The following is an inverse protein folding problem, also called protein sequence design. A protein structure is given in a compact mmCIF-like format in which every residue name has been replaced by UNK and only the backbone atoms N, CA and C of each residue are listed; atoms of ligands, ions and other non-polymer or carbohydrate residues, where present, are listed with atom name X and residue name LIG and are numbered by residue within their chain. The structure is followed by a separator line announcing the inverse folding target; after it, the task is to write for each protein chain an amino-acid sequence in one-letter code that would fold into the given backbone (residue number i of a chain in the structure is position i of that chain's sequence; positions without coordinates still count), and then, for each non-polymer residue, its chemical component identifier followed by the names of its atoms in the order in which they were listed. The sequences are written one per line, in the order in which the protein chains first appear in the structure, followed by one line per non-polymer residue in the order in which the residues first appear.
data_IF_346098201977
#
_entry.id   IF_346098201977
#
_cell.length_a   1.000
_cell.length_b   1.000
_cell.length_c   1.000
_cell.angle_alpha   90.00
_cell.angle_beta   90.00
_cell.angle_gamma   90.00
#
_symmetry.space_group_name_H-M   'P 1'
#
loop_
_entity.id
_entity.type
_entity.pdbx_description
1 polymer ?
#
# COMPACT_ATOMS: atom_id res chain seq x y z
N UNK A 1 -0.24 8.27 2.72
CA UNK A 1 0.36 7.10 3.76
C UNK A 1 0.64 8.16 5.62
N UNK A 2 1.42 9.33 5.01
CA UNK A 2 2.30 10.18 6.22
C UNK A 2 0.84 11.03 6.96
N UNK A 3 0.05 11.30 6.48
CA UNK A 3 -0.53 12.42 7.04
C UNK A 3 -1.90 11.91 7.59
N UNK A 4 -2.37 12.53 9.29
CA UNK A 4 -3.25 12.56 10.16
C UNK A 4 -3.20 10.79 10.79
N UNK A 5 -4.37 9.90 10.45
CA UNK A 5 -4.53 9.07 10.86
C UNK A 5 -3.76 7.83 9.95
N UNK A 6 -3.72 8.06 8.88
CA UNK A 6 -3.17 7.23 8.20
C UNK A 6 -1.69 6.63 8.67
N UNK A 7 -0.84 7.85 9.07
CA UNK A 7 0.37 7.33 9.83
C UNK A 7 0.35 6.26 10.93
N UNK A 8 -1.22 6.33 11.55
CA UNK A 8 -1.17 5.56 12.70
C UNK A 8 -1.17 4.48 12.56
N UNK A 9 -2.17 4.17 11.41
CA UNK A 9 -2.63 2.88 10.83
C UNK A 9 -1.97 1.89 10.08
N UNK A 10 -0.80 2.74 9.54
CA UNK A 10 0.65 2.38 8.79
C UNK A 10 1.60 1.64 9.85
N UNK A 11 1.60 2.48 10.87
CA UNK A 11 2.13 1.49 12.13
C UNK A 11 1.59 0.65 12.80
N UNK A 12 0.40 0.55 12.80
CA UNK A 12 0.12 -0.69 13.24
C UNK A 12 0.19 -1.69 12.28
N UNK A 13 -0.09 -1.30 10.93
CA UNK A 13 0.20 -2.57 9.82
C UNK A 13 1.53 -2.96 10.18
N UNK A 14 2.86 -2.43 10.29
CA UNK A 14 3.94 -2.60 10.88
C UNK A 14 4.25 -3.56 11.68
N UNK A 15 3.23 -3.44 12.63
CA UNK A 15 3.63 -4.24 14.19
C UNK A 15 2.74 -5.63 13.71
N UNK A 16 1.75 -5.53 12.75
CA UNK A 16 0.82 -6.56 12.85
C UNK A 16 1.43 -8.53 12.61
N UNK A 17 0.90 -8.92 13.53
CA UNK A 17 1.73 -10.35 13.62
C UNK A 17 1.15 -11.20 12.54
N UNK A 18 0.53 -11.24 11.94
CA UNK A 18 0.07 -12.46 10.78
C UNK A 18 -0.60 -11.50 9.85
N UNK A 19 -0.86 -12.22 8.54
CA UNK A 19 -1.35 -11.79 7.40
C UNK A 19 -2.61 -11.27 7.58
N UNK A 20 -3.51 -11.98 8.50
CA UNK A 20 -5.01 -11.57 8.77
C UNK A 20 -4.59 -10.41 9.29
N UNK A 21 -3.88 -10.22 10.38
CA UNK A 21 -4.12 -8.59 11.23
C UNK A 21 -3.72 -7.72 10.38
N UNK A 22 -2.49 -7.61 9.26
CA UNK A 22 -2.07 -6.68 8.27
C UNK A 22 -3.22 -6.69 7.44
N UNK A 23 -4.20 -7.20 6.64
CA UNK A 23 -5.72 -7.37 6.06
C UNK A 23 -6.52 -6.38 6.47
N UNK A 24 -6.77 -6.98 8.20
CA UNK A 24 -8.18 -6.19 8.75
C UNK A 24 -7.35 -4.67 8.79
N UNK A 25 -6.28 -4.19 9.35
CA UNK A 25 -5.67 -3.21 9.41
C UNK A 25 -5.78 -2.26 8.21
N UNK A 26 -5.41 -2.79 6.89
CA UNK A 26 -5.15 -2.33 5.08
C UNK A 26 -6.42 -2.22 4.81
N UNK A 27 -7.22 -3.21 5.18
CA UNK A 27 -9.20 -2.47 5.18
C UNK A 27 -9.40 -1.32 5.56
N UNK A 28 -8.91 -0.51 6.74
CA UNK A 28 -9.00 0.74 7.24
C UNK A 28 -8.04 1.95 6.54
N UNK A 29 -6.99 1.34 5.64
CA UNK A 29 -6.79 2.36 4.38
C UNK A 29 -7.61 2.02 3.24
N UNK A 30 -8.04 0.81 2.75
CA UNK A 30 -8.21 0.72 1.51
C UNK A 30 -9.17 2.21 1.03
N UNK A 31 -10.43 2.68 2.04
CA UNK A 31 -11.56 3.23 1.88
C UNK A 31 -10.57 4.57 1.43
N UNK A 32 -9.95 4.81 2.18
CA UNK A 32 -8.76 6.38 1.91
C UNK A 32 -7.83 6.63 0.70
N UNK A 33 -7.60 5.25 0.37
CA UNK A 33 -6.20 5.41 -0.71
C UNK A 33 -7.88 4.91 -1.99
N UNK A 34 -8.94 4.47 -1.69
CA UNK A 34 -9.52 4.81 -2.95
C UNK A 34 -10.16 6.14 -3.56
N UNK A 35 -10.31 7.14 -2.11
CA UNK A 35 -10.92 8.19 -2.33
C UNK A 35 -9.88 9.25 -2.83
N UNK A 36 -8.86 8.82 -2.45
CA UNK A 36 -7.36 9.84 -2.82
C UNK A 36 -7.64 9.51 -4.85
N UNK A 37 -7.43 8.30 -5.14
CA UNK A 37 -7.22 7.73 -6.40
C UNK A 37 -8.75 7.97 -7.26
N UNK A 38 -9.97 8.34 -6.39
CA UNK A 38 -10.63 9.12 -7.63
C UNK A 38 -11.08 10.41 -7.34
N UNK A 39 -10.63 11.07 -6.16
CA UNK A 39 -10.41 12.32 -7.05
C UNK A 39 -9.51 12.74 -7.98
N UNK A 40 -8.18 12.22 -7.81
CA UNK A 40 -7.18 11.99 -8.72
C UNK A 40 -7.69 12.05 -10.09
N UNK A 41 -8.30 10.64 -10.34
CA UNK A 41 -9.01 10.30 -11.61
C UNK A 41 -9.55 11.06 -12.38
N UNK A 42 -10.74 11.70 -11.22
CA UNK A 42 -11.48 13.18 -11.71
C UNK A 42 -10.95 13.93 -12.49
N UNK A 43 -10.02 14.31 -11.35
CA UNK A 43 -9.43 15.45 -12.31
C UNK A 43 -8.23 15.66 -13.29
N UNK A 44 -8.24 14.11 -13.13
CA UNK A 44 -6.66 13.54 -14.83
C UNK A 44 -7.84 13.10 -15.74
N UNK A 45 -9.29 13.42 -15.76
CA UNK A 45 -10.06 13.05 -17.00
C UNK A 45 -9.24 13.39 -18.67
N UNK A 46 -9.58 12.26 -19.30
CA UNK A 46 -8.86 11.48 -21.03
C UNK A 46 -7.25 11.57 -20.63
N UNK A 47 -6.60 11.69 -19.22
CA UNK A 47 -5.33 11.36 -19.26
C UNK A 47 -4.57 10.07 -18.75
N UNK A 48 -3.54 9.44 -19.34
CA UNK A 48 -2.67 8.80 -18.83
C UNK A 48 -2.22 9.33 -17.21
N UNK A 49 -2.44 8.19 -16.41
CA UNK A 49 -2.09 8.20 -14.82
C UNK A 49 -1.20 6.79 -14.69
N UNK A 50 -0.04 7.41 -14.52
CA UNK A 50 0.91 5.96 -13.49
C UNK A 50 0.88 6.07 -12.68
N UNK A 51 0.70 4.98 -11.91
CA UNK A 51 0.07 5.31 -9.89
C UNK A 51 1.78 4.21 -9.64
N UNK A 52 2.28 4.87 -8.97
CA UNK A 52 3.78 4.17 -8.57
C UNK A 52 3.39 3.39 -7.22
N UNK A 53 3.35 1.64 -7.19
CA UNK A 53 3.01 1.18 -6.08
C UNK A 53 3.76 1.71 -5.02
N UNK A 54 3.33 0.97 -3.80
CA UNK A 54 3.99 1.92 -2.46
C UNK A 54 5.94 1.49 -2.47
N UNK A 55 6.61 2.54 -1.98
CA UNK A 55 7.98 2.11 -2.45
C UNK A 55 8.43 2.36 -1.30
N UNK A 56 8.45 3.44 -0.32
CA UNK A 56 8.96 3.91 1.13
C UNK A 56 9.63 2.69 1.62
N UNK A 57 10.57 2.23 2.49
CA UNK A 57 11.15 1.26 3.20
C UNK A 57 9.99 1.59 4.62
N UNK A 58 9.88 0.77 5.57
CA UNK A 58 8.76 0.69 6.57
C UNK A 58 9.33 1.73 8.03
N UNK A 59 10.38 1.90 7.96
CA UNK A 59 11.38 2.44 9.03
C UNK A 59 10.52 4.00 8.83
N UNK A 60 10.84 4.34 7.44
CA UNK A 60 10.52 5.66 7.47
C UNK A 60 9.12 6.01 8.41
N UNK A 61 7.90 5.32 8.77
CA UNK A 61 6.99 5.53 9.26
C UNK A 61 6.72 5.10 10.67
N UNK A 62 8.31 5.29 11.21
CA UNK A 62 8.48 4.44 12.94
C UNK A 62 9.11 5.78 13.18
N UNK A 63 8.74 6.32 14.51
CA UNK A 63 9.05 7.30 15.09
C UNK A 63 10.71 6.69 15.49
N UNK A 64 11.54 7.45 15.46
CA UNK A 64 13.22 8.16 16.01
C UNK A 64 13.61 8.12 17.43
N UNK A 65 12.63 8.84 17.85
CA UNK A 65 13.05 9.57 19.55
C UNK A 65 12.05 8.93 20.42
N UNK A 66 12.72 9.20 21.85
CA UNK A 66 12.26 8.29 22.66
C UNK A 66 10.73 8.79 22.84
N UNK A 67 10.09 9.65 22.88
CA UNK A 67 8.69 10.41 22.73
C UNK A 67 7.74 9.57 22.13
N UNK A 68 8.35 9.47 20.99
CA UNK A 68 7.43 8.81 19.75
C UNK A 68 7.54 7.35 20.27
N UNK A 69 8.47 6.99 20.66
CA UNK A 69 8.90 5.21 20.89
C UNK A 69 7.58 5.10 21.62
N UNK A 70 7.34 5.88 22.72
CA UNK A 70 6.50 5.53 24.05
C UNK A 70 5.00 5.54 23.54
N UNK A 71 4.82 6.72 22.41
CA UNK A 71 3.80 6.94 21.75
C UNK A 71 2.90 5.99 20.96
N UNK A 72 4.17 5.51 20.41
CA UNK A 72 3.90 4.39 19.78
C UNK A 72 4.02 3.19 20.22
N UNK A 73 4.45 2.75 21.43
CA UNK A 73 4.18 1.34 22.13
C UNK A 73 2.69 1.67 22.55
N UNK A 74 2.00 2.77 23.44
CA UNK A 74 1.02 2.34 23.37
C UNK A 74 0.04 2.45 22.54
N UNK A 75 -0.03 3.07 21.43
CA UNK A 75 -1.05 2.99 20.13
C UNK A 75 -0.96 1.38 19.73
N UNK A 76 -0.02 0.82 19.75
CA UNK A 76 0.16 -0.64 19.99
C UNK A 76 -0.22 -1.57 20.60
N UNK A 77 -0.19 -0.92 21.93
CA UNK A 77 -0.54 -1.86 22.95
C UNK A 77 0.36 -2.77 23.59
N UNK A 78 1.81 -2.86 22.65
CA UNK A 78 2.91 -3.63 22.93
C UNK A 78 4.16 -3.14 24.03
N UNK A 79 5.04 -3.71 24.97
CA UNK A 79 6.01 -3.01 25.53
C UNK A 79 6.97 -1.92 25.22
N UNK A 80 7.09 -0.98 25.49
CA UNK A 80 8.18 -0.41 24.86
C UNK A 80 9.92 -1.05 24.86
N UNK A 81 10.08 -2.12 25.51
CA UNK A 81 11.11 -2.34 24.82
C UNK A 81 11.20 -3.54 23.83
N UNK A 82 10.23 -3.89 23.65
CA UNK A 82 9.20 -4.75 22.68
C UNK A 82 9.03 -4.00 21.13
N UNK A 83 9.15 -2.54 21.07
CA UNK A 83 8.96 -1.46 19.74
C UNK A 83 10.29 -0.78 19.85
N UNK A 84 10.79 -0.68 20.44
CA UNK A 84 12.20 -0.23 20.68
C UNK A 84 13.33 -1.57 19.55
N UNK A 85 12.90 -2.48 20.31
CA UNK A 85 13.69 -3.78 19.39
C UNK A 85 13.23 -3.67 17.85
N UNK A 86 11.81 -4.12 17.72
CA UNK A 86 11.45 -3.99 16.33
C UNK A 86 11.84 -2.45 15.41
N UNK A 87 11.57 -1.69 16.14
CA UNK A 87 12.11 -0.79 15.13
C UNK A 87 13.72 -0.36 15.19
N UNK A 88 14.69 -0.86 16.00
CA UNK A 88 15.77 -1.07 15.52
C UNK A 88 16.17 -2.00 14.46
N UNK A 89 15.42 -3.04 14.68
CA UNK A 89 15.63 -4.15 13.49
C UNK A 89 14.93 -4.13 12.13
N UNK A 90 13.84 -2.77 12.01
CA UNK A 90 14.07 -2.43 10.32
C UNK A 90 14.88 -1.08 10.38
N UNK A 91 15.70 -0.57 11.24
CA UNK A 91 16.28 0.56 10.89
C UNK A 91 17.56 -0.09 9.36
N UNK A 92 17.44 0.64 8.73
CA UNK A 92 18.46 0.44 7.98
C UNK A 92 19.91 1.46 7.57
N UNK A 93 20.73 0.89 7.11
CA UNK A 93 21.78 1.49 6.97
C UNK A 93 22.37 1.91 5.79
N UNK A 94 21.44 1.70 4.88
CA UNK A 94 21.35 2.17 3.39
C UNK A 94 19.94 1.60 3.10
N UNK A 95 19.02 2.49 3.04
CA UNK A 95 17.64 2.67 2.46
C UNK A 95 17.15 2.18 1.20
N UNK A 96 17.83 2.28 0.52
CA UNK A 96 17.98 2.10 -1.33
C UNK A 96 18.04 0.48 -1.09
N UNK A 97 18.95 -0.19 -0.32
CA UNK A 97 19.58 -1.44 -0.68
C UNK A 97 18.38 -2.35 0.64
N UNK A 98 17.44 -1.71 1.59
CA UNK A 98 16.31 -2.33 2.33
C UNK A 98 15.21 -2.87 1.87
N UNK A 99 14.63 -3.23 2.67
CA UNK A 99 12.91 -3.96 2.61
C UNK A 99 11.97 -2.64 2.02
N UNK A 100 12.14 -2.37 0.48
CA UNK A 100 11.34 -1.19 -0.03
C UNK A 100 11.14 -1.58 -1.56
N UNK A 101 9.81 -1.47 -1.99
CA UNK A 101 9.67 -1.43 -3.42
C UNK A 101 9.02 -2.79 -3.55
N UNK A 102 9.75 -3.49 -4.57
CA UNK A 102 8.70 -4.44 -5.04
C UNK A 102 9.50 -5.95 -3.97
N UNK A 103 10.61 -5.50 -3.03
CA UNK A 103 10.80 -6.59 -1.83
C UNK A 103 10.25 -6.67 -1.39
N UNK A 104 9.56 -5.49 -0.75
CA UNK A 104 8.46 -5.54 0.23
C UNK A 104 7.23 -6.19 -0.35
N UNK A 105 6.10 -5.57 -1.53
CA UNK A 105 5.31 -6.61 -1.92
C UNK A 105 5.73 -8.11 -2.16
N UNK A 106 6.77 -8.66 -2.21
CA UNK A 106 6.66 -9.92 -1.94
C UNK A 106 7.13 -10.24 -0.59
N UNK A 107 7.22 -9.67 0.36
CA UNK A 107 7.30 -10.38 1.87
C UNK A 107 6.15 -9.76 2.19
N UNK A 108 5.34 -8.73 2.21
CA UNK A 108 4.11 -7.85 2.87
C UNK A 108 3.51 -7.67 1.52
N UNK A 109 2.68 -9.30 0.66
CA UNK A 109 1.68 -8.43 -0.48
C UNK A 109 0.72 -7.87 -0.34
N UNK A 110 0.18 -7.98 1.11
CA UNK A 110 -1.18 -7.47 1.18
C UNK A 110 -1.16 -5.44 1.29
N UNK A 111 -0.17 -5.57 1.36
CA UNK A 111 -0.09 -3.75 1.24
C UNK A 111 -0.29 -3.50 -0.75
N UNK A 112 -0.02 -4.30 -1.07
CA UNK A 112 -0.11 -3.74 -3.18
C UNK A 112 -1.22 -4.37 -2.94
N UNK A 113 -1.69 -5.61 -2.57
CA UNK A 113 -3.11 -6.19 -3.02
C UNK A 113 -4.20 -4.89 -2.54
N UNK A 114 -3.99 -4.53 -1.13
CA UNK A 114 -4.69 -3.17 -0.84
C UNK A 114 -4.93 -2.00 -1.62
N UNK A 115 -3.09 -1.54 -1.85
CA UNK A 115 -3.46 -0.21 -2.94
C UNK A 115 -3.94 -0.84 -4.43
N UNK A 116 -3.61 -2.05 -5.14
CA UNK A 116 -3.96 -2.57 -6.39
C UNK A 116 -5.52 -2.12 -6.24
N UNK A 117 -6.11 -3.00 -5.45
CA UNK A 117 -8.04 -2.48 -5.08
C UNK A 117 -8.49 -1.27 -4.90
N UNK A 118 -7.54 -0.66 -4.47
CA UNK A 118 -7.99 0.94 -4.31
C UNK A 118 -8.23 1.67 -5.67
N UNK A 119 -6.99 1.26 -6.47
CA UNK A 119 -6.89 1.63 -7.88
C UNK A 119 -7.78 1.58 -8.92
N UNK A 120 -8.33 0.47 -8.56
CA UNK A 120 -9.19 -0.73 -9.75
C UNK A 120 -10.71 -0.52 -9.15
N UNK A 121 -11.16 -0.06 -7.64
CA UNK A 121 -12.42 0.18 -7.34
C UNK A 121 -12.51 2.06 -7.59
N UNK A 122 -11.72 2.72 -7.47
CA UNK A 122 -11.50 4.10 -7.75
C UNK A 122 -11.46 4.09 -9.38
N UNK A 123 -11.50 3.40 -10.43
CA UNK A 123 -11.18 3.62 -11.93
C UNK A 123 -12.84 3.16 -12.04
N UNK A 124 -13.20 1.90 -11.08
CA UNK A 124 -15.21 1.81 -11.34
C UNK A 124 -16.27 2.59 -11.21
N UNK A 125 -15.45 3.90 -9.78
CA UNK A 125 -16.48 4.36 -8.91
C UNK A 125 -15.86 5.70 -10.35
N UNK A 126 -15.19 6.19 -10.93
CA UNK A 126 -15.13 7.30 -12.03
C UNK A 126 -15.69 7.01 -13.25
N UNK A 127 -15.57 5.86 -14.06
CA UNK A 127 -16.09 5.10 -15.12
C UNK A 127 -17.80 5.08 -15.09
N UNK A 128 -18.45 5.21 -13.51
CA UNK A 128 -19.55 4.75 -13.63
C UNK A 128 -20.28 6.22 -13.63
N UNK A 129 -19.39 7.31 -13.70
CA UNK A 129 -19.59 8.69 -13.72
C UNK A 129 -19.45 9.19 -15.12
N UNK A 130 -19.00 8.32 -16.32
CA UNK A 130 -18.37 9.00 -17.36
C UNK A 130 -17.60 8.93 -17.46
N UNK A 131 -16.41 9.24 -16.55
CA UNK A 131 -15.32 9.58 -16.45
C UNK A 131 -13.99 9.31 -17.48
N UNK A 132 -13.09 8.77 -18.51
CA UNK A 132 -12.15 7.88 -19.36
C UNK A 132 -11.61 8.25 -18.95
N UNK A 133 -9.89 6.92 -18.21
CA UNK A 133 -9.17 7.23 -17.36
C UNK A 133 -8.46 6.26 -17.69
N UNK A 134 -6.99 6.14 -18.21
CA UNK A 134 -6.02 5.47 -18.35
C UNK A 134 -5.21 4.89 -17.21
N UNK A 135 -5.03 4.05 -16.74
CA UNK A 135 -4.41 3.61 -15.50
C UNK A 135 -3.45 3.05 -15.76
N UNK A 136 -1.95 2.65 -15.59
CA UNK A 136 -0.63 2.15 -15.46
C UNK A 136 -0.09 1.64 -14.49
N UNK A 137 0.08 1.16 -13.66
CA UNK A 137 0.72 0.28 -12.53
C UNK A 137 2.08 -0.10 -12.52
N UNK A 138 2.73 1.09 -11.64
CA UNK A 138 4.70 0.87 -11.95
C UNK A 138 4.95 0.05 -10.65
N UNK A 139 5.59 -0.87 -10.69
CA UNK A 139 6.32 -1.85 -9.93
C UNK A 139 7.86 -1.43 -9.32
N UNK A 140 8.14 -0.73 -8.09
CA UNK A 140 9.20 -0.03 -8.15
C UNK A 140 10.48 -1.01 -7.43
N UNK A 141 11.35 -0.94 -7.70
CA UNK A 141 12.79 -1.20 -7.85
C UNK A 141 12.84 -2.65 -8.54
N UNK A 142 12.26 -2.89 -9.03
CA UNK A 142 12.15 -4.75 -10.17
C UNK A 142 14.13 -4.94 -10.60
N UNK A 143 14.25 -5.79 -9.96
CA UNK A 143 15.92 -6.58 -10.48
C UNK A 143 15.87 -7.73 -11.31
N UNK A 144 14.50 -8.47 -11.38
CA UNK A 144 14.45 -9.77 -11.64
C UNK A 144 13.19 -10.10 -12.73
N UNK A 145 13.48 -10.67 -13.68
CA UNK A 145 12.12 -11.14 -14.42
C UNK A 145 10.69 -11.69 -13.35
N UNK A 146 11.55 -12.79 -12.59
CA UNK A 146 10.32 -13.29 -11.91
C UNK A 146 9.79 -12.33 -10.78
N UNK A 147 10.44 -11.64 -10.25
CA UNK A 147 9.73 -10.12 -9.37
C UNK A 147 8.51 -10.06 -10.10
N UNK A 148 8.90 -9.51 -11.08
CA UNK A 148 8.12 -8.94 -12.36
C UNK A 148 6.41 -9.64 -12.51
N UNK A 149 6.62 -10.90 -12.80
CA UNK A 149 5.88 -12.04 -13.13
C UNK A 149 4.93 -12.33 -11.67
N UNK A 150 5.45 -12.49 -10.59
CA UNK A 150 4.73 -12.70 -9.19
C UNK A 150 3.88 -11.28 -9.13
N UNK A 151 4.54 -9.99 -9.28
CA UNK A 151 3.43 -8.82 -9.15
C UNK A 151 2.65 -8.83 -9.56
N UNK A 152 2.56 -8.65 -11.10
CA UNK A 152 1.81 -9.02 -12.38
C UNK A 152 0.58 -9.62 -12.02
N UNK A 153 0.63 -11.48 -11.22
CA UNK A 153 0.06 -12.60 -11.20
C UNK A 153 -0.95 -11.67 -10.04
N UNK A 154 -0.59 -11.43 -8.92
CA UNK A 154 -1.12 -10.45 -7.84
C UNK A 154 -2.05 -9.87 -8.13
N UNK A 155 -1.52 -8.96 -8.73
CA UNK A 155 -1.82 -7.72 -9.57
C UNK A 155 -3.46 -7.91 -10.37
N UNK A 156 -3.10 -8.90 -11.16
CA UNK A 156 -4.28 -9.23 -12.11
C UNK A 156 -5.53 -10.17 -11.47
N UNK A 157 -4.75 -10.93 -10.05
CA UNK A 157 -5.94 -11.45 -9.57
C UNK A 157 -7.11 -10.62 -8.37
N UNK A 158 -5.99 -9.50 -7.98
CA UNK A 158 -7.26 -8.48 -7.67
C UNK A 158 -7.90 -7.57 -8.63
N UNK A 159 -7.21 -7.78 -9.61
CA UNK A 159 -8.70 -6.83 -10.39
C UNK A 159 -9.63 -7.99 -11.38
N UNK A 160 -8.99 -9.16 -11.34
CA UNK A 160 -9.90 -10.10 -11.50
C UNK A 160 -11.28 -10.06 -10.51
N UNK A 161 -10.86 -9.91 -9.32
CA UNK A 161 -11.78 -10.30 -7.94
C UNK A 161 -12.51 -8.68 -8.27
N UNK A 162 -11.86 -7.27 -8.54
CA UNK A 162 -12.49 -6.61 -8.36
C UNK A 162 -13.70 -6.56 -10.04
N UNK A 163 -13.28 -6.82 -10.60
CA UNK A 163 -14.14 -7.03 -11.91
C UNK A 163 -15.35 -7.70 -11.62
N UNK A 164 -15.28 -8.57 -10.92
CA UNK A 164 -16.12 -9.68 -10.74
C UNK A 164 -16.94 -8.78 -9.57
N UNK A 165 -16.93 -8.67 -8.62
CA UNK A 165 -17.58 -8.08 -7.31
C UNK A 165 -18.47 -7.00 -7.91
N UNK A 166 -17.32 -5.43 -8.59
CA UNK A 166 -18.44 -4.66 -9.12
C UNK A 166 -18.93 -4.40 -10.32
N UNK A 167 -19.21 -5.84 -11.08
CA UNK A 167 -20.10 -6.38 -12.84
C UNK A 167 -19.11 -5.06 -13.43
N UNK A 168 -17.92 -5.21 -13.43
CA UNK A 168 -17.65 -3.85 -14.04
C UNK A 168 -16.39 -4.26 -15.41
N UNK A 169 -16.38 -3.75 -16.13
CA UNK A 169 -15.03 -4.28 -17.22
C UNK A 169 -14.44 -2.46 -17.04
N UNK A 170 -12.16 -2.64 -17.16
CA UNK A 170 -11.65 -2.07 -16.91
C UNK A 170 -10.42 -2.56 -17.71
N UNK A 171 -9.47 -1.56 -17.98
CA UNK A 171 -8.09 -1.92 -18.78
C UNK A 171 -7.52 -0.91 -17.58
N UNK A 172 -5.77 -1.75 -17.85
CA UNK A 172 -4.87 -1.23 -16.92
C UNK A 172 -3.45 -1.43 -17.72
N UNK A 173 -2.12 -0.87 -17.46
CA UNK A 173 -1.38 -1.40 -17.69
C UNK A 173 -0.58 -1.56 -16.95
#
# INVERSE_FOLDING_TARGET
FFEGDRLGVMREMIFAEDSDDRRAVLDRLLPMQRADFQALFEIMEGKTVCVRLFDPPLHEFLPSDKAGLRDLAEQVALPLPEVTERVEALAEYNPMLGMRGVRLGIAIPEIYDMQARAIFEAMVAVGKKGTSISVEIMIPLVSAMREVELMKSRIAAVANAVRAEKKAQFEYR
#
